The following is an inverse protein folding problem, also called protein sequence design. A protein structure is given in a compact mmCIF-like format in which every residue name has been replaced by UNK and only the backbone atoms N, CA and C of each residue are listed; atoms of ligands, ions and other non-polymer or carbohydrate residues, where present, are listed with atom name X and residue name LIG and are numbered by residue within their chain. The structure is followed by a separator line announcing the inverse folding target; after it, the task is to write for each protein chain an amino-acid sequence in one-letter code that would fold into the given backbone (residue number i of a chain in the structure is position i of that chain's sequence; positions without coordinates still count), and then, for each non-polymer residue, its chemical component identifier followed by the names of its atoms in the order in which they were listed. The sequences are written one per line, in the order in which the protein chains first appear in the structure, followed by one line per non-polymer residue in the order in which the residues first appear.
data_IF_897295636839
#
_entry.id   IF_897295636839
#
_cell.length_a   1.000
_cell.length_b   1.000
_cell.length_c   1.000
_cell.angle_alpha   90.00
_cell.angle_beta   90.00
_cell.angle_gamma   90.00
#
_symmetry.space_group_name_H-M   'P 1'
#
loop_
_entity.id
_entity.type
_entity.pdbx_description
1 polymer ?
#
# COMPACT_ATOMS: atom_id res chain seq x y z
N UNK A 1 -16.31 9.35 3.32
CA UNK A 1 -16.58 8.33 3.14
C UNK A 1 -18.42 8.17 2.68
N UNK A 2 -18.45 7.05 1.51
CA UNK A 2 -19.67 7.17 0.64
C UNK A 2 -20.38 6.34 1.93
N UNK A 3 -21.71 7.16 1.75
CA UNK A 3 -22.69 6.33 2.55
C UNK A 3 -23.75 5.26 2.08
N UNK A 4 -23.86 3.86 2.34
CA UNK A 4 -24.77 3.40 1.23
C UNK A 4 -26.35 3.86 1.34
N UNK A 5 -27.38 3.78 0.72
CA UNK A 5 -28.74 3.87 0.64
C UNK A 5 -29.43 3.08 1.66
N UNK A 6 -30.28 3.82 1.80
CA UNK A 6 -30.96 2.96 3.90
C UNK A 6 -29.47 3.01 4.99
N UNK A 7 -29.01 3.55 5.34
CA UNK A 7 -28.20 3.73 6.49
C UNK A 7 -28.98 5.12 7.16
N UNK A 8 -29.52 4.92 7.74
CA UNK A 8 -30.65 5.89 8.90
C UNK A 8 -29.47 7.12 9.55
N UNK A 9 -29.86 8.08 9.94
CA UNK A 9 -29.34 8.77 10.50
C UNK A 9 -28.58 8.33 12.07
N UNK A 10 -28.97 7.70 12.81
CA UNK A 10 -28.43 7.17 14.00
C UNK A 10 -27.83 5.99 13.67
N UNK A 11 -27.87 5.40 12.00
CA UNK A 11 -25.93 4.74 11.54
C UNK A 11 -25.06 5.46 10.94
N UNK A 12 -25.59 6.63 10.72
CA UNK A 12 -24.08 7.08 10.66
C UNK A 12 -23.72 7.77 11.47
N UNK A 13 -24.37 8.05 12.18
CA UNK A 13 -23.31 8.21 13.79
C UNK A 13 -22.23 7.29 14.12
N UNK A 14 -22.61 5.80 14.08
CA UNK A 14 -22.09 4.69 14.49
C UNK A 14 -20.66 5.03 14.04
N UNK A 15 -19.53 4.74 14.78
CA UNK A 15 -18.07 3.82 14.33
C UNK A 15 -18.08 3.02 13.46
N UNK A 16 -17.49 3.03 12.70
CA UNK A 16 -17.34 1.81 11.30
C UNK A 16 -15.93 1.84 11.15
N UNK A 17 -15.58 0.54 10.66
CA UNK A 17 -14.46 0.19 10.64
C UNK A 17 -14.09 -0.95 11.73
N UNK A 18 -12.93 -1.50 11.41
CA UNK A 18 -12.06 -2.34 12.94
C UNK A 18 -10.66 -1.36 13.19
N UNK A 19 -10.29 -1.17 14.59
CA UNK A 19 -9.23 -0.35 15.38
C UNK A 19 -8.22 -1.07 14.68
N UNK A 20 -7.44 0.62 14.22
CA UNK A 20 -6.03 0.26 13.64
C UNK A 20 -5.17 -0.40 14.63
N UNK A 21 -4.43 -0.95 14.46
CA UNK A 21 -2.86 -1.93 15.65
C UNK A 21 -3.45 -2.49 16.42
N UNK A 22 -4.44 -3.20 16.12
CA UNK A 22 -4.86 -4.44 16.90
C UNK A 22 -4.98 -5.84 15.85
N UNK A 23 -4.19 -6.85 16.58
CA UNK A 23 -4.15 -7.67 15.60
C UNK A 23 -5.69 -8.53 15.72
N UNK A 24 -6.37 -9.09 16.40
CA UNK A 24 -7.67 -9.20 15.76
C UNK A 24 -8.19 -8.51 15.26
N UNK A 25 -8.07 -7.17 14.59
CA UNK A 25 -8.19 -6.39 13.32
C UNK A 25 -8.25 -6.82 12.29
N UNK A 26 -6.90 -7.36 11.84
CA UNK A 26 -6.42 -8.52 10.62
C UNK A 26 -7.47 -9.31 10.84
N UNK A 27 -7.36 -10.42 11.79
CA UNK A 27 -8.04 -11.36 11.84
C UNK A 27 -9.39 -11.48 11.00
N UNK A 28 -10.20 -10.55 11.64
CA UNK A 28 -11.63 -9.86 11.71
C UNK A 28 -11.88 -9.11 10.38
N UNK A 29 -10.93 -8.89 9.90
CA UNK A 29 -10.50 -8.64 7.87
C UNK A 29 -10.86 -9.32 7.24
N UNK A 30 -9.69 -10.37 7.40
CA UNK A 30 -10.07 -11.19 6.85
C UNK A 30 -11.12 -12.35 6.79
N UNK A 31 -11.82 -12.48 7.86
CA UNK A 31 -12.82 -13.36 8.04
C UNK A 31 -13.91 -12.78 7.26
N UNK A 32 -13.80 -11.34 7.41
CA UNK A 32 -15.16 -10.56 6.99
C UNK A 32 -15.02 -10.96 5.31
N UNK A 33 -14.00 -10.66 4.60
CA UNK A 33 -13.76 -10.46 3.33
C UNK A 33 -12.98 -11.98 2.81
N UNK A 34 -13.24 -13.46 3.15
CA UNK A 34 -13.48 -14.49 3.35
C UNK A 34 -14.36 -14.96 2.10
N UNK A 35 -15.98 -14.30 2.24
CA UNK A 35 -17.20 -14.79 1.41
C UNK A 35 -16.67 -13.85 -0.08
N UNK A 36 -15.89 -13.26 -0.32
CA UNK A 36 -15.58 -12.21 -1.00
C UNK A 36 -14.85 -13.03 -1.83
N UNK A 37 -13.43 -13.32 -1.56
CA UNK A 37 -12.19 -13.89 -1.89
C UNK A 37 -12.69 -15.09 -2.38
N UNK A 38 -13.97 -16.22 -2.19
CA UNK A 38 -14.46 -17.40 -2.55
C UNK A 38 -15.41 -16.55 -3.75
N UNK A 39 -16.12 -15.51 -3.52
CA UNK A 39 -16.34 -15.37 -4.94
C UNK A 39 -15.76 -15.00 -6.11
N UNK A 40 -14.67 -13.99 -6.00
CA UNK A 40 -13.74 -14.09 -6.80
C UNK A 40 -13.13 -15.37 -7.48
N UNK A 41 -12.82 -16.35 -6.72
CA UNK A 41 -11.85 -17.71 -6.89
C UNK A 41 -13.24 -18.37 -7.90
N UNK A 42 -14.25 -18.61 -6.74
CA UNK A 42 -14.95 -19.52 -7.74
C UNK A 42 -16.07 -19.29 -8.47
N UNK A 43 -17.00 -18.00 -7.92
CA UNK A 43 -17.74 -17.69 -8.73
C UNK A 43 -17.07 -16.95 -10.22
N UNK A 44 -16.02 -16.07 -10.11
CA UNK A 44 -15.37 -15.17 -11.29
C UNK A 44 -14.30 -16.06 -12.17
N UNK A 45 -14.32 -17.57 -11.44
CA UNK A 45 -12.95 -18.04 -11.71
C UNK A 45 -11.76 -17.43 -12.25
N UNK A 46 -11.21 -16.28 -11.14
CA UNK A 46 -9.87 -15.56 -11.55
C UNK A 46 -9.14 -16.60 -10.96
N UNK A 47 -8.20 -17.20 -11.36
CA UNK A 47 -7.32 -17.64 -11.42
C UNK A 47 -6.15 -17.35 -10.71
N UNK A 48 -5.62 -15.90 -11.45
CA UNK A 48 -4.52 -14.94 -10.77
C UNK A 48 -5.47 -13.66 -10.41
N UNK A 49 -5.23 -14.24 -9.15
CA UNK A 49 -6.13 -13.05 -7.42
C UNK A 49 -5.00 -13.30 -6.69
N UNK A 50 -4.75 -11.64 -6.25
CA UNK A 50 -3.58 -11.60 -5.18
C UNK A 50 -4.68 -10.52 -3.90
N UNK A 51 -4.86 -10.87 -2.99
CA UNK A 51 -5.45 -10.26 -1.63
C UNK A 51 -4.21 -9.73 -0.75
N UNK A 52 -4.17 -8.66 -0.16
CA UNK A 52 -3.18 -8.26 0.56
C UNK A 52 -4.08 -7.09 1.66
N UNK A 53 -4.88 -7.56 2.68
CA UNK A 53 -5.64 -6.79 3.84
C UNK A 53 -6.74 -6.81 2.97
N UNK A 54 -6.66 -4.80 2.08
CA UNK A 54 -7.69 -4.57 1.55
C UNK A 54 -7.07 -4.76 0.10
N UNK A 55 -6.04 -4.33 -0.22
CA UNK A 55 -5.77 -4.41 -1.62
C UNK A 55 -5.70 -5.60 -2.17
N UNK A 56 -6.47 -5.65 -3.39
CA UNK A 56 -6.47 -6.67 -4.19
C UNK A 56 -5.97 -6.82 -5.72
N UNK A 57 -5.32 -8.02 -6.77
CA UNK A 57 -5.14 -7.67 -8.17
C UNK A 57 -6.25 -8.73 -8.46
N UNK A 58 -6.46 -8.67 -9.68
CA UNK A 58 -7.03 -9.78 -10.73
C UNK A 58 -6.34 -9.49 -11.95
N UNK A 59 -5.79 -10.87 -12.75
CA UNK A 59 -5.57 -10.59 -14.00
C UNK A 59 -6.08 -11.84 -14.79
N UNK A 60 -6.25 -11.47 -15.77
CA UNK A 60 -6.82 -11.61 -17.36
C UNK A 60 -6.03 -11.63 -18.49
N UNK A 61 -6.15 -12.55 -19.16
CA UNK A 61 -5.57 -12.19 -20.61
C UNK A 61 -6.35 -11.09 -21.59
N UNK A 62 -7.01 -10.41 -21.40
CA UNK A 62 -8.15 -9.56 -22.03
C UNK A 62 -8.41 -8.56 -21.13
N UNK A 63 -8.78 -7.23 -21.74
CA UNK A 63 -9.53 -6.53 -20.86
C UNK A 63 -11.41 -6.72 -20.74
N UNK A 64 -11.82 -7.01 -21.77
CA UNK A 64 -13.49 -6.97 -21.60
C UNK A 64 -13.46 -7.77 -20.38
N UNK A 65 -12.73 -9.38 -20.24
CA UNK A 65 -13.36 -10.18 -18.91
C UNK A 65 -12.71 -9.37 -17.06
N UNK A 66 -11.93 -8.46 -17.62
CA UNK A 66 -11.73 -7.62 -16.29
C UNK A 66 -12.55 -6.27 -16.19
N UNK A 67 -13.27 -5.71 -17.16
CA UNK A 67 -14.38 -4.94 -17.18
C UNK A 67 -15.72 -5.77 -16.47
N UNK A 68 -15.98 -6.65 -17.14
CA UNK A 68 -16.83 -7.99 -16.59
C UNK A 68 -16.52 -7.97 -14.95
N UNK A 69 -15.54 -8.57 -14.51
CA UNK A 69 -15.23 -9.09 -13.29
C UNK A 69 -15.60 -7.38 -12.40
N UNK A 70 -15.11 -6.67 -12.98
CA UNK A 70 -14.80 -4.90 -12.09
C UNK A 70 -16.35 -4.93 -12.02
N UNK A 71 -17.38 -4.69 -12.88
CA UNK A 71 -18.90 -4.76 -12.53
C UNK A 71 -19.30 -5.64 -11.28
N UNK A 72 -19.15 -6.92 -11.45
CA UNK A 72 -19.71 -7.88 -10.60
C UNK A 72 -18.99 -7.89 -9.40
N UNK A 73 -17.61 -7.55 -9.46
CA UNK A 73 -16.95 -6.99 -7.64
C UNK A 73 -17.50 -5.86 -6.93
N UNK A 74 -17.89 -4.82 -7.71
CA UNK A 74 -18.46 -3.90 -7.43
C UNK A 74 -19.54 -3.97 -6.54
N UNK A 75 -20.48 -5.00 -7.00
CA UNK A 75 -21.89 -5.25 -6.64
C UNK A 75 -21.75 -5.96 -5.83
N UNK A 76 -20.76 -6.94 -5.31
CA UNK A 76 -20.28 -8.00 -4.51
C UNK A 76 -19.75 -6.98 -3.41
N UNK A 77 -18.98 -6.26 -3.69
CA UNK A 77 -18.92 -5.19 -2.58
C UNK A 77 -19.41 -4.42 -1.61
N UNK A 78 -20.55 -3.94 -2.77
CA UNK A 78 -22.04 -3.27 -1.99
C UNK A 78 -22.71 -3.64 -1.39
N UNK A 79 -23.03 -5.30 -1.60
CA UNK A 79 -23.72 -6.28 -0.45
C UNK A 79 -23.01 -6.41 0.92
N UNK A 80 -21.49 -6.11 0.88
CA UNK A 80 -20.71 -6.42 2.49
C UNK A 80 -20.96 -4.42 2.88
N UNK A 81 -21.37 -3.59 1.71
CA UNK A 81 -20.71 -2.07 2.23
C UNK A 81 -19.74 -1.91 2.86
N UNK A 82 -18.86 -2.26 1.43
CA UNK A 82 -17.69 -1.78 1.20
C UNK A 82 -17.61 -1.42 -0.57
N UNK A 83 -16.83 -0.29 -0.09
CA UNK A 83 -16.46 0.53 -1.36
C UNK A 83 -14.83 0.50 -1.89
N UNK A 84 -14.74 0.45 -3.67
CA UNK A 84 -13.12 0.89 -3.87
C UNK A 84 -12.88 2.12 -4.86
N UNK A 85 -12.24 2.03 -4.15
CA UNK A 85 -11.59 3.60 -4.79
C UNK A 85 -11.70 3.45 -6.53
N UNK A 86 -13.00 3.78 -7.12
CA UNK A 86 -12.97 3.61 -8.67
C UNK A 86 -12.30 3.96 -9.29
N UNK A 87 -11.74 5.16 -9.70
CA UNK A 87 -10.51 5.60 -10.50
C UNK A 87 -9.05 4.79 -10.37
N UNK A 88 -9.14 4.08 -9.10
CA UNK A 88 -8.10 3.60 -9.55
C UNK A 88 -8.15 2.70 -9.93
N UNK A 89 -9.49 1.18 -9.47
CA UNK A 89 -10.05 0.43 -10.36
C UNK A 89 -10.33 0.35 -11.74
N UNK A 90 -9.17 0.32 -12.58
CA UNK A 90 -9.00 -0.36 -13.77
C UNK A 90 -8.06 -1.21 -14.85
N UNK A 91 -8.69 -2.15 -15.47
CA UNK A 91 -8.40 -2.43 -16.10
C UNK A 91 -6.62 -1.78 -16.84
N UNK A 92 -5.04 -2.26 -16.59
CA UNK A 92 -3.99 -1.99 -17.46
C UNK A 92 -3.48 -3.04 -18.05
N UNK A 93 -2.39 -2.94 -19.18
CA UNK A 93 -1.48 -3.44 -19.15
C UNK A 93 -0.25 -3.83 -17.95
N UNK A 94 0.13 -5.30 -17.73
CA UNK A 94 0.70 -5.56 -16.63
C UNK A 94 2.49 -4.84 -16.82
N UNK A 95 2.41 -4.69 -18.53
CA UNK A 95 3.51 -4.10 -18.95
C UNK A 95 4.01 -2.51 -18.42
N UNK A 96 2.88 -2.10 -18.07
CA UNK A 96 2.87 -0.42 -17.72
C UNK A 96 3.45 -0.58 -16.56
N UNK A 97 3.52 -1.32 -15.61
CA UNK A 97 3.99 -2.03 -14.17
C UNK A 97 2.54 -1.40 -13.41
N UNK A 98 2.03 -2.61 -12.57
CA UNK A 98 0.93 -2.14 -11.18
C UNK A 98 1.66 -1.54 -9.98
N UNK A 99 1.00 -0.68 -9.22
CA UNK A 99 0.71 -0.22 -8.32
C UNK A 99 0.58 -0.72 -7.30
N UNK A 100 1.48 -1.73 -6.63
CA UNK A 100 0.82 -2.24 -5.24
C UNK A 100 2.33 -2.67 -4.09
N UNK A 101 1.66 -1.97 -2.79
CA UNK A 101 2.54 -2.29 -1.63
C UNK A 101 3.32 -1.19 -1.70
N UNK A 102 3.30 -0.05 -2.07
CA UNK A 102 4.62 1.10 -1.98
C UNK A 102 5.58 0.88 -3.32
N UNK A 103 5.31 -0.27 -4.65
CA UNK A 103 5.86 -0.20 -5.48
C UNK A 103 5.02 -0.11 -6.89
N UNK A 104 6.00 0.05 -7.80
CA UNK A 104 5.59 -0.05 -8.97
C UNK A 104 6.02 -1.78 -9.88
N UNK A 105 5.21 -2.64 -9.80
CA UNK A 105 5.65 -4.12 -10.41
C UNK A 105 5.52 -4.64 -11.24
N UNK A 106 6.66 -4.62 -12.13
CA UNK A 106 6.60 -4.91 -13.91
C UNK A 106 6.93 -6.77 -14.07
N UNK A 107 6.64 -7.16 -15.01
CA UNK A 107 7.04 -8.38 -15.13
C UNK A 107 8.32 -9.15 -14.93
N UNK A 108 9.38 -8.38 -14.71
CA UNK A 108 10.90 -8.81 -14.56
C UNK A 108 11.43 -8.19 -13.88
N UNK A 109 10.86 -6.65 -13.16
CA UNK A 109 11.26 -5.86 -11.53
C UNK A 109 10.29 -5.04 -10.66
N UNK A 110 10.52 -4.88 -9.87
CA UNK A 110 9.97 -3.83 -8.90
C UNK A 110 10.66 -2.63 -8.79
N UNK A 111 9.85 -1.61 -9.33
CA UNK A 111 10.31 -0.54 -8.97
C UNK A 111 9.66 0.58 -7.83
N UNK A 112 10.38 0.84 -6.59
CA UNK A 112 10.09 2.21 -5.23
C UNK A 112 8.68 2.70 -5.90
N UNK A 113 7.85 3.32 -5.45
CA UNK A 113 7.09 4.43 -6.38
C UNK A 113 7.88 5.68 -5.73
N UNK A 114 8.37 6.61 -6.82
CA UNK A 114 8.44 8.01 -6.76
C UNK A 114 8.84 8.55 -5.14
N UNK A 115 7.19 8.91 -5.53
CA UNK A 115 6.83 9.60 -3.97
C UNK A 115 7.43 8.81 -2.76
N UNK A 116 7.54 7.85 -2.52
CA UNK A 116 8.34 6.48 -1.09
C UNK A 116 9.49 7.24 -1.51
N UNK A 117 10.45 7.39 -2.68
CA UNK A 117 11.94 7.32 -2.11
C UNK A 117 12.18 9.09 -2.11
N UNK A 118 11.12 10.35 -2.78
CA UNK A 118 11.22 11.37 -2.26
C UNK A 118 10.95 11.80 -0.84
N UNK A 119 9.82 11.18 -0.32
CA UNK A 119 9.54 11.30 1.05
C UNK A 119 10.51 10.78 2.42
N UNK A 120 11.14 9.79 1.96
CA UNK A 120 12.34 9.42 2.70
C UNK A 120 13.40 10.24 2.80
N UNK A 121 14.07 11.39 1.79
CA UNK A 121 15.18 11.69 1.30
C UNK A 121 14.91 13.66 2.19
N UNK A 122 13.62 13.39 2.43
CA UNK A 122 12.93 14.93 3.25
C UNK A 122 13.41 14.40 4.72
N UNK A 123 12.23 13.10 5.13
CA UNK A 123 12.72 12.56 6.71
C UNK A 123 13.92 12.56 6.63
N UNK A 124 14.84 11.79 5.66
CA UNK A 124 16.33 11.90 6.10
C UNK A 124 17.44 12.53 6.25
N UNK A 125 16.89 14.46 5.90
CA UNK A 125 17.38 15.09 5.62
C UNK A 125 17.18 15.79 7.07
N UNK A 126 15.72 15.74 7.50
CA UNK A 126 15.41 16.41 9.14
C UNK A 126 16.02 15.61 9.81
N UNK A 127 16.34 14.19 10.01
CA UNK A 127 16.52 13.09 11.16
C UNK A 127 18.37 14.04 11.11
N UNK A 128 19.38 14.06 10.00
CA UNK A 128 20.22 14.39 9.92
C UNK A 128 20.26 15.67 10.61
N UNK A 129 19.84 16.91 10.14
CA UNK A 129 19.83 18.03 10.96
C UNK A 129 19.27 17.81 12.55
N UNK A 130 18.40 17.32 12.92
CA UNK A 130 18.16 16.80 14.36
C UNK A 130 19.18 16.08 15.09
N UNK A 131 20.14 15.47 14.29
CA UNK A 131 20.99 15.12 15.42
C UNK A 131 22.25 15.85 15.19
N UNK A 132 22.35 16.88 13.84
CA UNK A 132 23.63 17.80 14.43
C UNK A 132 23.01 19.06 15.18
N UNK A 133 21.84 18.91 16.00
CA UNK A 133 21.47 19.75 16.74
C UNK A 133 21.64 19.58 18.45
N UNK A 134 22.08 17.45 18.40
CA UNK A 134 21.94 16.81 19.33
C UNK A 134 20.52 16.39 20.00
N UNK A 135 19.72 16.62 19.20
CA UNK A 135 18.04 16.53 19.39
C UNK A 135 17.74 14.71 19.02
N UNK A 136 18.64 13.90 18.43
CA UNK A 136 18.86 12.56 18.33
C UNK A 136 19.71 12.39 18.44
N UNK A 137 19.88 10.88 18.90
CA UNK A 137 21.23 9.88 18.45
C UNK A 137 21.56 9.17 16.76
N UNK A 138 22.60 8.81 17.21
CA UNK A 138 23.09 8.23 15.77
C UNK A 138 22.54 6.93 15.75
N UNK A 139 21.98 6.35 16.39
CA UNK A 139 21.26 4.95 16.44
C UNK A 139 20.42 4.84 16.06
N UNK A 140 19.46 6.16 16.36
CA UNK A 140 18.22 6.36 15.65
C UNK A 140 18.07 6.90 14.09
N UNK A 141 19.32 7.59 14.09
CA UNK A 141 19.62 7.91 12.33
C UNK A 141 19.28 6.58 12.06
N UNK A 142 20.42 6.00 12.02
CA UNK A 142 20.89 4.36 11.46
C UNK A 142 19.92 3.09 11.16
N UNK A 143 19.01 3.56 12.85
CA UNK A 143 17.88 2.61 12.54
C UNK A 143 16.93 3.24 11.52
N UNK A 144 16.61 3.97 11.47
CA UNK A 144 15.54 5.13 10.00
C UNK A 144 16.12 4.45 9.03
N UNK A 145 17.76 4.68 8.77
CA UNK A 145 18.36 4.00 7.29
C UNK A 145 18.11 2.73 7.21
N UNK A 146 18.10 2.07 8.37
CA UNK A 146 18.30 0.56 8.41
C UNK A 146 16.63 -0.13 7.66
N UNK A 147 15.60 0.23 8.63
CA UNK A 147 14.44 0.62 7.81
C UNK A 147 13.41 0.61 7.08
N UNK A 148 14.64 1.73 6.22
CA UNK A 148 14.09 2.26 4.51
C UNK A 148 14.93 1.20 3.92
N UNK A 149 16.13 0.74 4.46
CA UNK A 149 16.91 -0.12 3.54
C UNK A 149 16.55 -1.27 3.19
N UNK A 150 15.80 -1.45 3.90
CA UNK A 150 14.99 -3.26 4.04
C UNK A 150 14.05 -3.11 3.68
N UNK A 151 13.16 -2.21 3.61
CA UNK A 151 11.71 -1.57 2.92
C UNK A 151 12.66 -1.74 1.06
N UNK A 152 13.34 -0.95 1.04
CA UNK A 152 13.51 -0.19 -0.55
C UNK A 152 14.08 -1.82 -1.03
N UNK A 153 15.02 -2.83 -0.22
CA UNK A 153 15.37 -2.96 -0.95
C UNK A 153 14.35 -4.73 -2.00
N UNK A 154 13.20 -4.39 -1.50
CA UNK A 154 12.72 -5.74 -1.84
C UNK A 154 12.52 -5.33 -3.51
N UNK A 155 12.87 -4.08 -3.96
CA UNK A 155 12.71 -3.69 -5.46
C UNK A 155 14.14 -3.34 -6.03
N UNK A 156 14.26 -2.85 -7.43
CA UNK A 156 15.34 -2.63 -8.34
C UNK A 156 15.49 -0.97 -7.85
N UNK A 157 16.04 -0.99 -6.59
CA UNK A 157 16.88 0.17 -5.92
C UNK A 157 18.04 0.34 -5.44
N UNK A 158 19.05 -0.37 -5.74
CA UNK A 158 20.64 -0.09 -5.49
C UNK A 158 20.84 1.43 -5.62
N UNK A 159 20.75 1.99 -7.15
CA UNK A 159 21.27 3.07 -7.86
C UNK A 159 20.34 4.31 -6.89
N UNK A 160 18.93 4.18 -6.41
CA UNK A 160 18.50 5.19 -5.51
C UNK A 160 18.87 4.99 -4.41
N UNK A 161 19.07 3.89 -3.47
CA UNK A 161 19.79 3.58 -2.43
C UNK A 161 21.25 4.53 -2.16
N UNK A 162 22.35 4.07 -3.40
CA UNK A 162 23.61 4.65 -3.17
C UNK A 162 23.64 6.15 -3.28
N UNK A 163 22.24 6.81 -4.46
CA UNK A 163 22.58 8.34 -4.88
C UNK A 163 21.60 9.28 -3.50
N UNK A 164 21.29 8.54 -2.82
CA UNK A 164 20.19 8.89 -1.45
C UNK A 164 21.09 8.87 -0.67
N UNK A 165 21.66 8.23 -0.19
CA UNK A 165 22.78 7.94 0.72
C UNK A 165 24.56 8.91 0.63
N UNK A 166 24.45 8.80 -0.91
CA UNK A 166 25.85 9.12 -0.45
C UNK A 166 25.75 10.93 -1.15
N UNK A 167 24.33 11.24 -1.38
CA UNK A 167 23.59 13.03 -1.46
C UNK A 167 23.37 13.81 -0.26
N UNK A 168 23.46 12.99 1.09
CA UNK A 168 23.15 12.92 2.58
C UNK A 168 23.88 12.93 3.37
N UNK A 169 25.57 13.13 3.36
CA UNK A 169 26.76 12.67 4.61
C UNK A 169 25.93 13.53 5.99
N UNK A 170 26.40 12.35 6.58
CA UNK A 170 26.21 12.28 8.12
C UNK A 170 27.37 13.65 8.58
N UNK A 171 26.67 15.11 9.49
CA UNK A 171 26.80 15.64 9.97
C UNK A 171 28.08 15.41 11.08
N UNK A 172 28.80 16.07 11.12
CA UNK A 172 29.51 15.58 12.51
C UNK A 172 28.15 16.25 13.80
N UNK A 173 28.52 15.21 14.78
CA UNK A 173 27.61 15.70 16.19
C UNK A 173 28.17 16.85 16.77
N UNK A 174 26.54 17.82 16.88
CA UNK A 174 26.89 19.38 17.42
C UNK A 174 27.47 18.84 19.29
N UNK A 175 28.63 19.52 19.23
CA UNK A 175 29.34 19.99 20.38
C UNK A 175 28.10 20.84 21.12
N UNK A 176 27.93 19.49 22.36
CA UNK A 176 27.33 19.87 23.64
C UNK A 176 28.18 21.66 24.16
#
# INVERSE_FOLDING_TARGET
MAWFPGDGLFAAGRPRGLPIGNLTSQFWANCYLDPFDQFVKRELRCQAYLRYVDDFLCFADDKPTLWTWREAILERLARFRLTIHEAQAHPRPVAEGIPFLGFVVFPARRRLKRRKGIAYGRRLKGLLAAYAAGEVSLEQVDASVQGWVNHARYGDTWGLRRALLAALPVPAPGRA
#
